data_IF_636081024309
#
_entry.id   IF_636081024309
#
_cell.length_a   1.000
_cell.length_b   1.000
_cell.length_c   1.000
_cell.angle_alpha   90.00
_cell.angle_beta   90.00
_cell.angle_gamma   90.00
#
_symmetry.space_group_name_H-M   'P 1'
#
loop_
_entity.id
_entity.type
_entity.pdbx_description
1 polymer ?
#
# COMPACT_ATOMS: atom_id res chain seq x y z
N UNK A 1 -4.95 -2.90 31.13
CA UNK A 1 -4.93 -1.82 29.85
C UNK A 1 -5.48 -2.89 29.02
N UNK A 2 -6.73 -1.60 28.29
CA UNK A 2 -7.49 -1.93 26.99
C UNK A 2 -6.54 -3.15 26.14
N UNK A 3 -6.74 -4.15 25.63
CA UNK A 3 -6.21 -4.55 24.65
C UNK A 3 -5.82 -3.74 23.28
N UNK A 4 -5.09 -4.28 22.33
CA UNK A 4 -4.51 -3.61 21.63
C UNK A 4 -5.51 -3.59 20.40
N UNK A 5 -6.06 -4.85 19.99
CA UNK A 5 -7.19 -4.62 18.85
C UNK A 5 -8.10 -4.10 19.31
N UNK A 6 -8.80 -4.10 20.66
CA UNK A 6 -9.91 -3.01 21.00
C UNK A 6 -9.55 -2.01 20.58
N UNK A 7 -7.91 -1.47 20.91
CA UNK A 7 -7.71 0.33 20.35
C UNK A 7 -7.81 0.28 19.20
N UNK A 8 -7.28 -0.52 18.21
CA UNK A 8 -7.61 -0.24 16.85
C UNK A 8 -8.90 -0.36 16.35
N UNK A 9 -9.46 -1.07 16.86
CA UNK A 9 -11.55 -1.26 16.41
C UNK A 9 -11.90 0.40 16.52
N UNK A 10 -11.43 0.67 18.03
CA UNK A 10 -12.08 2.01 18.72
C UNK A 10 -10.99 3.28 17.53
N UNK A 11 -10.24 3.13 17.33
CA UNK A 11 -9.39 4.25 16.81
C UNK A 11 -10.20 4.24 15.26
N UNK A 12 -10.14 3.42 14.65
CA UNK A 12 -10.69 3.40 12.85
C UNK A 12 -12.47 3.23 13.22
N UNK A 13 -13.02 3.24 14.17
CA UNK A 13 -14.57 3.27 14.32
C UNK A 13 -14.96 1.81 13.56
N UNK A 14 -14.19 0.70 14.23
CA UNK A 14 -14.82 -0.51 13.54
C UNK A 14 -15.44 -1.26 14.59
N UNK A 15 -16.12 -2.39 14.04
CA UNK A 15 -17.10 -3.17 15.49
C UNK A 15 -16.27 -4.45 15.96
N UNK A 16 -16.79 -4.84 16.29
CA UNK A 16 -16.42 -6.19 16.63
C UNK A 16 -17.11 -7.32 15.69
N UNK A 17 -18.39 -6.83 15.09
CA UNK A 17 -18.79 -7.68 13.94
C UNK A 17 -18.00 -7.23 12.81
N UNK A 18 -17.19 -6.03 12.31
CA UNK A 18 -16.11 -5.64 11.18
C UNK A 18 -15.27 -6.89 11.27
N UNK A 19 -14.76 -6.84 12.47
CA UNK A 19 -13.66 -7.46 12.91
C UNK A 19 -13.85 -9.81 12.73
N UNK A 20 -14.75 -9.85 13.24
CA UNK A 20 -15.42 -11.49 12.60
C UNK A 20 -15.57 -11.30 11.19
N UNK A 21 -15.71 -10.38 10.06
CA UNK A 21 -15.72 -10.50 8.78
C UNK A 21 -14.51 -10.60 7.88
N UNK A 22 -13.71 -9.42 8.68
CA UNK A 22 -12.10 -9.72 8.11
C UNK A 22 -11.07 -10.99 9.02
N UNK A 23 -11.01 -11.68 9.76
CA UNK A 23 -10.41 -13.12 10.41
C UNK A 23 -9.83 -13.62 9.37
N UNK A 24 -11.34 -14.10 8.57
CA UNK A 24 -11.02 -15.65 7.75
C UNK A 24 -10.00 -15.15 6.79
N UNK A 25 -9.73 -13.80 6.35
CA UNK A 25 -8.56 -13.30 5.40
C UNK A 25 -6.91 -13.58 6.02
N UNK A 26 -6.87 -13.42 8.02
CA UNK A 26 -5.71 -13.33 8.08
C UNK A 26 -5.91 -15.06 8.59
N UNK A 27 -6.68 -16.25 7.88
CA UNK A 27 -6.56 -17.49 8.89
C UNK A 27 -6.72 -17.63 10.16
N UNK A 28 -7.28 -16.84 10.68
CA UNK A 28 -7.74 -17.17 12.24
C UNK A 28 -9.37 -16.82 12.30
N UNK A 29 -10.14 -17.15 12.90
CA UNK A 29 -11.24 -17.18 13.82
C UNK A 29 -11.57 -16.73 15.26
N UNK A 30 -10.52 -16.13 15.68
CA UNK A 30 -10.95 -15.45 16.88
C UNK A 30 -9.65 -14.33 16.84
N UNK A 31 -10.85 -13.28 17.97
CA UNK A 31 -10.01 -11.65 18.35
C UNK A 31 -8.79 -12.21 19.14
N UNK A 32 -8.56 -13.19 19.90
CA UNK A 32 -7.81 -13.58 20.56
C UNK A 32 -6.35 -14.20 19.75
N UNK A 33 -6.55 -15.14 18.55
CA UNK A 33 -5.09 -15.31 18.50
C UNK A 33 -4.85 -13.76 16.92
N UNK A 34 -5.75 -12.85 16.84
CA UNK A 34 -5.54 -11.93 16.10
C UNK A 34 -4.59 -10.83 17.01
N UNK A 35 -5.05 -10.83 18.14
CA UNK A 35 -4.11 -9.61 19.54
C UNK A 35 -2.60 -10.88 19.79
N UNK A 36 -2.79 -12.25 19.71
CA UNK A 36 -1.45 -12.95 19.54
C UNK A 36 -0.74 -12.54 18.36
N UNK A 37 -1.11 -12.66 17.67
CA UNK A 37 -0.47 -12.43 16.36
C UNK A 37 0.18 -10.87 16.05
N UNK A 38 -0.65 -9.91 16.45
CA UNK A 38 -0.37 -8.21 16.49
C UNK A 38 0.43 -8.27 17.52
N UNK A 39 0.60 -9.19 19.04
CA UNK A 39 1.77 -9.31 20.23
C UNK A 39 2.94 -10.12 19.46
N UNK A 40 2.57 -10.74 18.49
CA UNK A 40 4.22 -11.78 18.23
C UNK A 40 5.05 -10.76 16.72
N UNK A 41 3.99 -9.93 15.96
CA UNK A 41 4.78 -8.98 15.59
C UNK A 41 4.96 -7.85 16.35
N UNK A 42 5.31 -7.52 17.26
CA UNK A 42 5.79 -5.85 18.00
C UNK A 42 6.85 -6.30 18.58
N UNK A 43 6.75 -7.85 19.03
CA UNK A 43 7.89 -8.64 19.90
C UNK A 43 9.13 -8.64 18.36
N UNK A 44 8.73 -9.07 17.37
CA UNK A 44 9.71 -8.91 16.16
C UNK A 44 10.55 -7.82 16.15
N UNK A 45 9.72 -6.76 15.65
CA UNK A 45 10.07 -5.65 15.56
C UNK A 45 11.03 -4.60 16.85
N UNK A 46 10.40 -5.11 18.08
CA UNK A 46 11.46 -4.84 19.20
C UNK A 46 12.54 -5.70 19.34
N UNK A 47 12.62 -6.79 19.00
CA UNK A 47 14.10 -7.92 18.89
C UNK A 47 14.95 -7.48 17.73
N UNK A 48 14.08 -7.42 16.82
CA UNK A 48 14.76 -7.88 15.48
C UNK A 48 14.66 -6.68 14.31
N UNK A 49 15.41 -5.50 14.68
CA UNK A 49 15.15 -4.41 14.16
C UNK A 49 15.58 -4.46 12.49
N UNK A 50 15.17 -4.14 11.77
CA UNK A 50 15.96 -3.76 10.92
C UNK A 50 16.14 -3.22 9.98
N UNK A 51 17.36 -3.04 9.17
CA UNK A 51 18.58 -1.86 8.95
C UNK A 51 17.52 -0.94 7.60
N UNK A 52 17.33 -1.94 7.11
CA UNK A 52 16.20 -1.25 6.13
C UNK A 52 15.19 -0.36 5.62
N UNK A 53 14.96 0.89 5.01
CA UNK A 53 13.49 1.60 5.19
C UNK A 53 12.64 1.02 4.30
N UNK A 54 11.93 0.15 5.16
CA UNK A 54 10.49 -0.20 5.59
C UNK A 54 9.59 0.74 5.77
N UNK A 55 8.14 1.07 4.11
CA UNK A 55 7.68 1.96 4.26
C UNK A 55 6.03 1.25 3.97
N UNK A 56 4.96 0.79 4.63
CA UNK A 56 4.14 0.34 4.57
C UNK A 56 2.75 1.61 4.05
N UNK A 57 2.38 1.74 3.16
CA UNK A 57 1.05 2.38 2.59
C UNK A 57 -0.04 1.68 2.18
N UNK A 58 -1.26 1.82 3.34
CA UNK A 58 -2.35 1.85 2.81
C UNK A 58 -3.47 3.09 3.11
N UNK A 59 -3.72 1.92 1.66
CA UNK A 59 -5.28 3.60 1.24
C UNK A 59 -6.10 2.49 1.09
N UNK A 60 -6.96 3.23 1.88
CA UNK A 60 -8.11 3.00 2.32
C UNK A 60 -9.53 3.25 1.54
N UNK A 61 -9.75 4.23 0.93
CA UNK A 61 -10.48 4.59 -0.33
C UNK A 61 -9.34 5.08 -1.84
N UNK A 62 -10.10 4.73 -2.69
CA UNK A 62 -9.56 5.43 -3.98
C UNK A 62 -10.45 6.17 -4.48
N UNK A 63 -10.43 7.21 -4.70
CA UNK A 63 -11.25 8.30 -5.19
C UNK A 63 -10.28 9.29 -6.20
N UNK A 64 -10.98 9.44 -7.45
CA UNK A 64 -10.01 9.71 -8.62
C UNK A 64 -9.07 11.23 -8.15
N UNK A 65 -9.47 11.47 -7.19
CA UNK A 65 -8.68 12.93 -6.56
C UNK A 65 -7.69 12.29 -5.91
N UNK A 66 -6.99 11.19 -5.53
CA UNK A 66 -6.22 10.48 -4.85
C UNK A 66 -5.22 9.37 -5.58
N UNK A 67 -5.91 8.92 -7.10
CA UNK A 67 -4.91 8.39 -8.19
C UNK A 67 -3.51 8.32 -8.24
N UNK A 68 -3.03 9.75 -7.92
CA UNK A 68 -1.66 9.83 -7.48
C UNK A 68 -0.97 8.95 -6.60
N UNK A 69 -1.66 8.73 -5.72
CA UNK A 69 -0.81 7.42 -4.79
C UNK A 69 -0.70 6.28 -4.94
N UNK A 70 -1.50 5.68 -6.16
CA UNK A 70 -1.39 4.16 -6.81
C UNK A 70 0.38 4.20 -7.41
N UNK A 71 0.79 5.10 -7.60
CA UNK A 71 2.18 5.16 -8.20
C UNK A 71 3.09 4.98 -6.93
N UNK A 72 3.03 6.00 -5.73
CA UNK A 72 3.58 6.06 -4.50
C UNK A 72 4.32 4.78 -4.58
N UNK A 73 4.09 3.60 -4.43
CA UNK A 73 4.81 2.25 -4.17
C UNK A 73 6.17 2.07 -5.33
N UNK A 74 5.79 2.51 -6.47
CA UNK A 74 6.70 2.44 -7.50
C UNK A 74 7.53 3.50 -7.55
N UNK A 75 7.33 4.63 -7.14
CA UNK A 75 8.18 5.90 -7.05
C UNK A 75 8.75 5.78 -5.86
N UNK A 76 8.52 5.02 -4.48
CA UNK A 76 9.56 4.59 -3.74
C UNK A 76 9.98 3.57 -3.46
N UNK A 77 9.57 2.81 -4.75
CA UNK A 77 11.05 1.25 -4.87
C UNK A 77 12.12 1.74 -5.77
N UNK A 78 11.87 2.45 -6.57
CA UNK A 78 12.86 3.35 -7.31
C UNK A 78 13.68 4.21 -6.50
N UNK A 79 13.33 4.54 -5.75
CA UNK A 79 14.30 5.28 -4.44
C UNK A 79 14.80 4.30 -3.54
N UNK A 80 14.75 3.18 -3.89
CA UNK A 80 15.32 1.97 -2.37
C UNK A 80 14.55 1.76 -1.75
N UNK A 81 13.52 2.37 -1.46
CA UNK A 81 12.57 2.17 -0.01
C UNK A 81 11.50 0.80 -0.26
N UNK A 82 12.30 -0.17 0.49
CA UNK A 82 10.84 -1.19 0.41
C UNK A 82 9.45 -0.82 1.03
N UNK A 83 8.71 -1.21 -0.30
CA UNK A 83 7.34 -0.68 -0.08
C UNK A 83 6.18 -1.57 0.08
N UNK A 84 5.27 -1.91 0.76
CA UNK A 84 4.29 -2.55 0.79
C UNK A 84 2.75 -1.57 1.03
N UNK A 85 2.16 -1.97 -0.13
CA UNK A 85 1.04 -0.94 0.06
C UNK A 85 -0.13 -2.03 -0.04
N UNK A 86 -0.90 -1.14 0.11
CA UNK A 86 -2.47 -2.40 0.48
C UNK A 86 -3.33 -1.37 -0.44
N UNK A 87 -4.34 -1.85 -1.21
CA UNK A 87 -5.16 -0.85 -1.61
C UNK A 87 -6.18 -1.05 -1.47
N UNK A 88 -7.70 -0.86 -1.65
CA UNK A 88 -9.13 -1.06 -1.79
C UNK A 88 -9.10 -1.52 -2.94
N UNK A 89 -10.24 -2.14 -3.09
CA UNK A 89 -10.23 -3.30 -4.07
C UNK A 89 -11.24 -2.45 -5.49
N UNK A 90 -11.53 -0.74 -5.17
CA UNK A 90 -11.51 0.05 -6.15
C UNK A 90 -10.07 0.55 -7.21
N UNK A 91 -9.13 0.04 -7.15
CA UNK A 91 -8.34 0.22 -7.46
C UNK A 91 -7.68 -1.01 -8.71
N UNK A 92 -8.05 -1.61 -8.54
CA UNK A 92 -8.04 -3.08 -9.26
C UNK A 92 -8.40 -2.31 -10.99
N UNK A 93 -9.44 -1.41 -11.02
CA UNK A 93 -9.63 -0.64 -12.24
C UNK A 93 -8.85 0.11 -12.63
N UNK A 94 -8.07 0.91 -12.21
CA UNK A 94 -6.67 1.63 -12.01
C UNK A 94 -5.32 1.33 -12.49
N UNK A 95 -4.78 0.30 -11.46
CA UNK A 95 -3.96 -0.71 -11.78
C UNK A 95 -3.73 -1.77 -12.91
N UNK A 96 -5.03 -2.11 -13.03
CA UNK A 96 -5.78 -2.76 -14.45
C UNK A 96 -5.10 -2.67 -15.37
N UNK A 97 -4.89 -1.62 -15.73
CA UNK A 97 -4.17 -0.90 -17.31
C UNK A 97 -2.38 -1.08 -17.17
N UNK A 98 -1.79 -1.17 -16.19
CA UNK A 98 -0.39 -1.69 -16.07
C UNK A 98 0.12 -2.97 -15.11
N UNK A 99 -0.84 -3.72 -14.55
CA UNK A 99 -0.59 -4.86 -14.22
C UNK A 99 -2.24 -6.04 -14.11
N UNK A 100 -1.66 -7.09 -14.58
CA UNK A 100 -2.54 -8.41 -14.19
C UNK A 100 -2.87 -8.60 -12.79
N UNK A 101 -4.02 -7.73 -12.26
CA UNK A 101 -4.55 -8.06 -11.07
C UNK A 101 -4.68 -9.31 -10.06
N UNK A 102 -5.23 -10.07 -11.53
CA UNK A 102 -5.64 -11.67 -10.94
C UNK A 102 -4.46 -12.03 -10.50
N UNK A 103 -3.38 -12.44 -11.22
CA UNK A 103 -1.80 -12.64 -10.73
C UNK A 103 -1.35 -11.83 -9.37
N UNK A 104 -1.83 -11.17 -9.18
CA UNK A 104 -1.41 -10.07 -7.55
C UNK A 104 -1.36 -11.01 -6.32
N UNK A 105 -2.74 -11.75 -6.47
CA UNK A 105 -2.80 -12.70 -5.16
C UNK A 105 -1.77 -14.01 -4.91
N UNK A 106 -1.59 -14.28 -5.92
CA UNK A 106 -0.22 -15.46 -6.10
C UNK A 106 1.13 -14.76 -5.01
N UNK A 107 1.63 -13.77 -5.19
CA UNK A 107 2.76 -12.99 -4.29
C UNK A 107 3.11 -13.28 -3.22
N UNK A 108 4.19 -13.75 -2.69
CA UNK A 108 4.46 -13.75 -1.04
C UNK A 108 4.98 -12.31 -0.83
N UNK A 109 4.20 -11.53 0.16
CA UNK A 109 5.30 -10.54 0.36
C UNK A 109 6.64 -10.16 0.62
N UNK A 110 7.18 -11.27 1.84
CA UNK A 110 8.79 -11.32 1.71
C UNK A 110 9.26 -11.74 0.73
N UNK A 111 8.96 -12.17 -0.41
CA UNK A 111 9.52 -12.81 -1.71
C UNK A 111 9.67 -11.24 -2.97
N UNK A 112 8.73 -10.77 -3.19
CA UNK A 112 8.66 -9.73 -3.41
C UNK A 112 9.12 -8.72 -3.02
N UNK A 113 9.45 -8.12 -2.09
CA UNK A 113 10.01 -7.03 -0.98
C UNK A 113 11.43 -7.46 -1.31
N UNK A 114 12.21 -8.77 -1.22
CA UNK A 114 13.38 -8.88 -1.11
C UNK A 114 13.77 -8.52 -2.74
N UNK A 115 12.95 -9.10 -3.72
CA UNK A 115 13.51 -9.04 -5.44
C UNK A 115 13.06 -7.73 -6.16
N UNK A 116 12.13 -7.32 -5.70
CA UNK A 116 11.32 -5.99 -6.56
C UNK A 116 11.47 -4.85 -5.32
N UNK A 117 11.93 -5.32 -4.24
CA UNK A 117 11.83 -3.59 -3.31
C UNK A 117 9.69 -3.27 -3.14
N UNK A 118 9.33 -3.80 -3.87
CA UNK A 118 7.69 -3.94 -3.82
C UNK A 118 7.03 -4.62 -3.40
N UNK A 119 5.71 -4.69 -2.72
CA UNK A 119 4.69 -5.55 -2.62
C UNK A 119 3.67 -4.61 -2.89
N UNK A 120 2.33 -5.11 -3.49
CA UNK A 120 0.90 -4.46 -3.52
C UNK A 120 0.18 -5.39 -3.37
N UNK A 121 -1.27 -5.31 -2.49
CA UNK A 121 -1.73 -5.76 -2.18
C UNK A 121 -3.56 -5.45 -2.20
N UNK A 122 -4.18 -6.05 -2.70
CA UNK A 122 -5.55 -5.78 -3.15
C UNK A 122 -6.50 -6.57 -2.06
N UNK A 123 -6.91 -5.63 -1.54
CA UNK A 123 -7.98 -6.00 -0.54
C UNK A 123 -9.38 -6.63 -1.17
N UNK A 124 -9.91 -7.98 -0.57
CA UNK A 124 -10.93 -8.67 -0.99
C UNK A 124 -12.20 -8.01 -1.46
N UNK A 125 -12.91 -8.38 -2.44
CA UNK A 125 -13.73 -7.59 -3.46
C UNK A 125 -15.48 -7.98 -2.00
N UNK A 126 -15.28 -8.80 -1.64
CA UNK A 126 -16.70 -8.76 -0.31
C UNK A 126 -16.25 -8.10 0.68
N UNK A 127 -15.66 -7.46 1.01
CA UNK A 127 -15.45 -6.35 2.25
C UNK A 127 -15.94 -5.15 1.65
N UNK A 128 -16.88 -4.44 2.51
CA UNK A 128 -17.19 -2.80 2.79
C UNK A 128 -16.03 -2.06 3.14
N UNK A 129 -16.29 -0.77 2.81
CA UNK A 129 -15.17 -0.02 3.50
C UNK A 129 -14.61 0.25 4.51
N UNK A 130 -15.35 0.12 5.53
CA UNK A 130 -14.71 -0.18 7.53
C UNK A 130 -14.10 -1.24 7.46
N UNK A 131 -14.53 -2.86 6.67
CA UNK A 131 -14.11 -3.82 6.68
C UNK A 131 -12.62 -3.80 5.41
N UNK A 132 -12.40 -3.26 4.60
CA UNK A 132 -11.29 -2.83 3.87
C UNK A 132 -10.76 -1.99 4.41
N UNK A 133 -10.40 -1.22 5.00
CA UNK A 133 -9.80 -0.22 6.22
C UNK A 133 -9.24 -0.97 7.29
N UNK A 134 -10.07 -1.88 8.07
CA UNK A 134 -9.17 -3.10 9.15
C UNK A 134 -8.29 -4.00 8.68
N UNK A 135 -8.99 -4.79 7.48
CA UNK A 135 -8.35 -5.60 6.57
C UNK A 135 -6.55 -5.04 6.32
N UNK A 136 -6.66 -3.94 5.66
CA UNK A 136 -5.32 -3.06 4.97
C UNK A 136 -4.27 -2.29 6.00
N UNK A 137 -5.11 -2.33 6.92
CA UNK A 137 -4.45 -1.64 8.63
C UNK A 137 -4.08 -3.00 9.09
N UNK A 138 -4.83 -3.52 9.20
CA UNK A 138 -4.16 -5.58 10.12
C UNK A 138 -3.28 -6.05 9.53
N UNK A 139 -3.05 -5.78 7.88
CA UNK A 139 -2.20 -6.53 6.98
C UNK A 139 -0.42 -5.89 7.40
N UNK A 140 -0.92 -4.39 7.15
CA UNK A 140 0.16 -3.92 7.58
C UNK A 140 0.62 -4.19 9.27
N UNK A 141 0.04 -3.71 10.32
CA UNK A 141 0.28 -3.87 11.75
C UNK A 141 1.07 -5.60 11.99
N UNK A 142 0.74 -6.63 11.42
CA UNK A 142 0.61 -7.46 11.26
C UNK A 142 2.40 -8.28 10.69
N UNK A 143 2.84 -6.96 9.87
CA UNK A 143 4.08 -6.99 9.33
C UNK A 143 5.33 -6.88 10.76
N UNK A 144 5.99 -8.05 11.01
CA UNK A 144 7.28 -7.68 11.81
C UNK A 144 8.51 -6.37 11.37
N UNK A 145 8.15 -6.23 9.90
CA UNK A 145 8.99 -5.08 9.41
C UNK A 145 8.56 -3.98 9.08
N UNK A 146 7.33 -3.95 9.86
CA UNK A 146 6.48 -2.38 10.20
C UNK A 146 7.43 -1.47 11.01
N UNK A 147 7.61 -0.66 10.32
CA UNK A 147 8.52 0.68 11.19
C UNK A 147 7.83 1.99 10.76
N UNK A 148 7.50 2.41 9.62
CA UNK A 148 6.21 3.64 9.22
C UNK A 148 4.94 2.95 8.28
N UNK A 149 4.24 3.22 8.87
CA UNK A 149 2.52 3.31 7.97
C UNK A 149 2.25 4.92 7.71
N UNK A 150 2.21 4.93 6.80
CA UNK A 150 1.22 5.98 5.83
C UNK A 150 0.02 5.48 5.42
N UNK A 151 -0.76 6.51 6.15
CA UNK A 151 -2.61 6.29 6.02
C UNK A 151 -2.91 7.38 5.64
N UNK A 152 -3.74 6.91 3.80
CA UNK A 152 -4.58 7.40 3.53
C UNK A 152 -5.93 7.26 3.60
N UNK A 153 -6.70 8.24 3.72
CA UNK A 153 -8.32 7.97 4.36
C UNK A 153 -8.89 9.27 4.38
N UNK A 154 -10.24 9.17 3.98
CA UNK A 154 -10.83 10.27 3.59
C UNK A 154 -11.59 10.82 5.13
N UNK A 155 -11.92 10.08 6.19
CA UNK A 155 -12.01 10.10 7.59
C UNK A 155 -10.89 11.24 8.49
N UNK A 156 -11.31 11.48 9.09
CA UNK A 156 -10.65 12.49 10.00
C UNK A 156 -10.48 11.87 11.36
N UNK A 157 -9.27 11.64 11.64
CA UNK A 157 -8.50 10.54 13.04
C UNK A 157 -8.43 11.43 14.37
N UNK A 158 -8.52 11.06 15.36
CA UNK A 158 -8.26 12.02 16.41
C UNK A 158 -6.72 11.43 17.18
N UNK A 159 -5.43 12.49 16.85
CA UNK A 159 -4.19 12.75 16.85
C UNK A 159 -3.82 11.59 18.37
N UNK A 160 -4.72 12.11 19.27
CA UNK A 160 -4.43 11.31 20.69
C UNK A 160 -4.09 9.84 20.67
N UNK A 161 -5.79 8.88 19.95
CA UNK A 161 -5.49 7.61 19.70
C UNK A 161 -4.67 7.44 18.63
N UNK A 162 -4.04 8.01 17.43
CA UNK A 162 -3.52 7.87 16.80
C UNK A 162 -1.87 7.54 17.09
N UNK A 163 -1.40 8.23 18.02
CA UNK A 163 -0.26 8.75 19.03
C UNK A 163 -0.22 7.32 19.83
N UNK A 164 -1.52 7.41 20.39
CA UNK A 164 -1.53 5.84 21.48
C UNK A 164 -1.57 4.68 20.67
N UNK A 165 -1.68 4.48 19.74
CA UNK A 165 -1.28 3.62 18.46
C UNK A 165 -0.05 3.16 18.11
N UNK A 166 0.97 4.45 17.83
CA UNK A 166 2.09 4.14 17.36
C UNK A 166 3.00 3.67 18.19
N UNK A 167 2.68 4.09 19.52
CA UNK A 167 3.17 3.80 21.15
C UNK A 167 3.10 2.31 20.83
N UNK A 168 1.78 1.74 20.97
CA UNK A 168 1.62 0.50 21.40
C UNK A 168 2.11 -0.87 20.11
N UNK A 169 2.01 0.32 19.03
CA UNK A 169 2.47 -0.88 17.52
C UNK A 169 4.00 -0.98 17.49
N UNK A 170 4.24 0.18 18.45
CA UNK A 170 6.09 0.43 18.02
C UNK A 170 6.39 1.02 16.91
N UNK A 171 5.76 1.45 15.72
CA UNK A 171 6.13 2.29 14.25
C UNK A 171 5.19 3.27 14.71
N UNK A 172 5.64 4.21 13.25
CA UNK A 172 5.33 5.61 12.96
C UNK A 172 3.68 5.30 12.32
N UNK A 173 3.12 5.98 12.59
CA UNK A 173 2.13 6.09 11.98
C UNK A 173 1.51 7.72 11.38
N UNK A 174 1.90 7.82 9.93
CA UNK A 174 1.35 9.04 9.65
C UNK A 174 0.31 8.97 8.70
N UNK A 175 -0.87 10.05 8.85
CA UNK A 175 -1.56 10.27 8.85
C UNK A 175 -1.99 11.17 7.45
N UNK A 176 -1.87 10.74 6.74
CA UNK A 176 -2.55 11.78 5.05
C UNK A 176 -4.03 12.43 4.60
N UNK A 177 -4.69 13.26 5.17
CA UNK A 177 -5.41 13.56 4.81
C UNK A 177 -5.80 13.54 3.21
N UNK A 178 -7.20 13.66 3.20
CA UNK A 178 -7.59 13.52 1.65
C UNK A 178 -7.40 15.11 1.04
N UNK A 179 -6.70 15.37 0.05
CA UNK A 179 -6.87 17.15 -0.44
C UNK A 179 -7.54 17.03 -2.11
N UNK A 180 -8.61 17.66 -2.09
CA UNK A 180 -9.59 17.24 -3.31
C UNK A 180 -8.95 18.10 -4.55
N UNK A 181 -8.59 16.86 -5.24
CA UNK A 181 -8.26 17.58 -6.74
C UNK A 181 -9.13 18.01 -7.60
N UNK A 182 -9.48 18.99 -8.07
CA UNK A 182 -10.38 19.37 -9.02
C UNK A 182 -10.01 18.68 -10.59
N UNK A 183 -9.29 18.04 -11.26
CA UNK A 183 -8.42 17.07 -12.10
C UNK A 183 -9.51 16.15 -12.21
N UNK A 184 -10.32 16.09 -13.33
CA UNK A 184 -11.05 14.90 -13.95
C UNK A 184 -9.84 13.85 -14.63
N UNK A 185 -9.60 12.73 -13.89
CA UNK A 185 -9.21 11.58 -14.26
C UNK A 185 -9.83 10.77 -14.89
N UNK A 186 -9.79 10.47 -16.20
CA UNK A 186 -10.55 9.71 -17.26
C UNK A 186 -9.33 8.57 -17.24
N UNK A 187 -9.94 6.91 -17.62
CA UNK A 187 -9.12 6.17 -18.20
C UNK A 187 -7.99 5.88 -18.76
N UNK A 188 -9.02 6.38 -20.10
CA UNK A 188 -8.11 7.14 -21.25
C UNK A 188 -6.97 7.77 -20.87
N UNK A 189 -6.87 8.97 -20.43
CA UNK A 189 -5.57 10.01 -19.50
C UNK A 189 -5.09 8.72 -18.90
N UNK A 190 -5.10 7.67 -18.29
CA UNK A 190 -4.08 7.24 -18.05
C UNK A 190 -3.47 6.20 -18.47
N UNK A 191 -3.72 5.73 -19.43
CA UNK A 191 -3.56 4.83 -20.37
C UNK A 191 -2.26 5.36 -21.35
N UNK A 192 -2.44 7.41 -21.34
CA UNK A 192 -1.37 7.95 -21.93
C UNK A 192 -0.13 8.19 -21.11
N UNK A 193 -0.25 8.35 -19.58
CA UNK A 193 0.73 8.76 -18.54
C UNK A 193 2.30 7.94 -19.16
N UNK A 194 2.22 7.02 -19.64
CA UNK A 194 3.50 6.10 -19.77
C UNK A 194 4.24 6.08 -21.09
N UNK A 195 3.57 6.87 -21.93
CA UNK A 195 3.98 7.58 -23.38
C UNK A 195 4.80 8.23 -24.06
N UNK A 196 5.68 8.26 -24.26
CA UNK A 196 7.32 9.18 -24.55
C UNK A 196 6.02 10.24 -25.14
N UNK A 197 5.44 10.47 -25.83
CA UNK A 197 4.31 11.72 -25.91
C UNK A 197 3.10 11.74 -25.40
N UNK A 198 3.47 12.98 -24.11
CA UNK A 198 2.16 13.46 -23.57
C UNK A 198 1.33 14.22 -24.07
N UNK A 199 0.41 13.97 -24.01
CA UNK A 199 -1.02 14.87 -23.78
C UNK A 199 -1.23 15.94 -22.92
N UNK A 200 -1.63 17.10 -23.34
CA UNK A 200 -2.27 17.81 -22.00
C UNK A 200 -2.71 17.45 -20.30
N UNK A 201 -3.77 16.39 -21.42
CA UNK A 201 -4.63 15.79 -20.29
C UNK A 201 -3.04 14.55 -19.43
N UNK A 202 -2.36 14.03 -19.86
CA UNK A 202 -1.41 13.04 -19.50
C UNK A 202 -0.56 14.13 -18.77
N UNK A 203 0.04 15.47 -19.66
CA UNK A 203 0.92 16.39 -18.12
C UNK A 203 0.34 16.53 -17.36
N UNK A 204 -0.61 17.01 -16.90
CA UNK A 204 -1.51 17.47 -16.05
C UNK A 204 -1.29 16.31 -15.04
N UNK A 205 -1.81 15.30 -14.78
CA UNK A 205 -1.47 14.28 -14.28
C UNK A 205 0.09 13.70 -13.96
N UNK A 206 0.56 13.66 -14.71
CA UNK A 206 1.98 13.64 -14.22
C UNK A 206 2.33 14.70 -13.28
N UNK A 207 2.31 15.83 -13.29
CA UNK A 207 1.99 17.03 -12.37
C UNK A 207 1.32 16.73 -11.08
N UNK A 208 -0.14 16.41 -10.86
CA UNK A 208 -0.73 15.73 -9.75
C UNK A 208 0.39 14.41 -9.29
N UNK A 209 0.82 13.56 -9.64
CA UNK A 209 1.49 12.89 -9.27
C UNK A 209 2.44 12.96 -8.41
N UNK A 210 3.18 14.14 -8.98
CA UNK A 210 4.32 14.54 -8.77
C UNK A 210 4.16 15.09 -7.33
N UNK A 211 3.78 16.09 -7.29
CA UNK A 211 3.13 17.26 -6.25
C UNK A 211 2.60 15.95 -4.85
N UNK A 212 1.82 15.13 -5.45
CA UNK A 212 1.41 14.30 -4.51
C UNK A 212 2.27 13.36 -3.83
N UNK A 213 3.24 13.19 -4.56
CA UNK A 213 4.37 12.37 -3.89
C UNK A 213 5.45 13.03 -3.41
N UNK A 214 5.38 14.37 -3.60
CA UNK A 214 6.49 15.17 -3.39
C UNK A 214 6.31 15.53 -1.39
N UNK A 215 5.07 15.92 -1.23
CA UNK A 215 4.84 15.85 0.01
C UNK A 215 4.65 14.80 0.31
N UNK A 216 4.41 13.22 0.26
CA UNK A 216 4.36 11.97 0.70
C UNK A 216 6.20 11.68 0.95
N UNK A 217 6.87 11.87 0.40
CA UNK A 217 8.42 12.00 0.62
C UNK A 217 8.84 12.88 1.61
N UNK A 218 8.12 14.12 1.64
CA UNK A 218 8.76 14.84 2.40
C UNK A 218 8.36 14.28 3.94
N UNK A 219 7.26 13.42 4.24
CA UNK A 219 6.84 13.09 5.36
C UNK A 219 7.72 11.69 5.85
N UNK A 220 8.38 11.36 5.19
CA UNK A 220 9.54 9.93 5.53
C UNK A 220 10.73 10.47 5.80
N UNK A 221 10.99 11.56 6.59
CA UNK A 221 11.97 11.86 7.14
C UNK A 221 13.42 12.36 6.21
N UNK A 222 13.24 12.64 4.52
CA UNK A 222 13.86 13.12 3.59
C UNK A 222 14.70 14.24 4.04
N UNK A 223 15.92 14.47 3.85
CA UNK A 223 16.79 15.82 3.62
C UNK A 223 16.34 16.37 3.03
N UNK A 224 15.68 16.59 2.20
CA UNK A 224 15.06 16.68 0.55
C UNK A 224 14.18 18.00 0.91
N UNK A 225 14.56 19.69 0.54
CA UNK A 225 13.46 20.32 0.36
C UNK A 225 12.17 19.58 -0.87
N UNK A 226 10.49 20.30 -0.29
CA UNK A 226 9.58 19.59 -0.87
C UNK A 226 10.02 20.08 -2.58
N UNK A 227 10.54 21.14 -3.11
CA UNK A 227 11.14 21.33 -4.21
C UNK A 227 11.74 20.28 -5.05
N UNK A 228 12.53 19.92 -4.17
CA UNK A 228 13.73 18.68 -4.55
C UNK A 228 13.11 17.63 -4.92
N UNK A 229 12.07 17.29 -4.06
CA UNK A 229 11.29 16.08 -4.27
C UNK A 229 10.53 16.11 -5.45
N UNK A 230 9.58 17.03 -5.47
CA UNK A 230 8.97 17.72 -6.74
C UNK A 230 9.93 17.25 -8.38
N UNK A 231 10.71 18.21 -8.01
CA UNK A 231 11.48 17.83 -9.44
C UNK A 231 12.33 16.62 -9.84
N UNK A 232 12.88 15.83 -8.13
CA UNK A 232 13.06 14.34 -8.57
C UNK A 232 11.98 13.71 -9.06
N UNK A 233 11.06 13.78 -8.69
CA UNK A 233 9.71 13.10 -9.05
C UNK A 233 9.36 12.86 -10.52
N UNK A 234 9.23 13.86 -10.98
CA UNK A 234 8.93 14.56 -12.37
C UNK A 234 10.30 14.36 -13.31
N UNK A 235 11.53 13.98 -12.96
CA UNK A 235 12.87 13.46 -13.47
C UNK A 235 12.31 11.82 -13.38
N UNK A 236 11.73 11.14 -12.79
CA UNK A 236 11.41 9.64 -12.52
C UNK A 236 10.25 9.57 -13.54
N UNK A 237 9.39 10.20 -13.85
CA UNK A 237 7.82 10.23 -14.47
C UNK A 237 8.48 10.50 -16.23
N UNK A 238 9.31 10.92 -16.34
CA UNK A 238 10.22 11.75 -17.67
C UNK A 238 11.28 10.76 -18.16
N UNK A 239 12.38 9.95 -17.02
CA UNK A 239 13.14 9.05 -17.43
C UNK A 239 12.82 7.72 -17.38
N UNK A 240 11.29 7.40 -17.93
CA UNK A 240 10.35 5.90 -17.47
C UNK A 240 11.16 5.18 -16.89
N UNK A 241 11.62 5.26 -15.93
CA UNK A 241 12.14 4.42 -14.44
C UNK A 241 11.17 3.85 -13.45
N UNK A 242 9.74 4.98 -13.87
CA UNK A 242 8.81 4.09 -12.73
C UNK A 242 8.02 3.50 -13.90
N UNK A 243 8.00 3.45 -15.36
CA UNK A 243 7.18 2.76 -16.30
C UNK A 243 8.15 1.27 -16.28
N UNK A 244 9.31 1.20 -16.41
CA UNK A 244 10.45 0.39 -16.14
C UNK A 244 10.23 -0.79 -15.45
N UNK A 245 9.94 0.19 -13.84
CA UNK A 245 9.33 -0.73 -12.44
C UNK A 245 8.60 -1.65 -12.32
N UNK A 246 7.49 -0.77 -13.04
CA UNK A 246 6.00 -1.41 -13.38
C UNK A 246 6.17 -1.98 -13.82
N UNK A 247 7.29 -2.84 -15.25
CA UNK A 247 6.56 -3.64 -16.38
C UNK A 247 7.37 -4.50 -15.81
N UNK A 248 8.93 -4.44 -15.13
CA UNK A 248 9.20 -5.36 -14.10
C UNK A 248 8.51 -5.97 -13.14
N UNK A 249 8.00 -5.33 -12.87
CA UNK A 249 7.21 -6.49 -11.57
C UNK A 249 6.12 -6.77 -11.81
N UNK A 250 5.57 -6.57 -13.33
CA UNK A 250 4.30 -7.44 -13.68
C UNK A 250 5.06 -8.58 -14.36
N UNK A 251 6.03 -8.99 -14.79
CA UNK A 251 6.28 -9.88 -15.40
C UNK A 251 7.08 -10.62 -14.38
N UNK A 252 7.51 -10.12 -13.52
CA UNK A 252 7.90 -10.61 -12.01
C UNK A 252 6.29 -11.80 -11.70
N UNK A 253 5.53 -11.20 -11.57
CA UNK A 253 4.28 -11.57 -11.26
C UNK A 253 3.60 -12.48 -11.61
N UNK A 254 3.68 -12.69 -13.06
CA UNK A 254 3.42 -13.42 -13.97
C UNK A 254 4.20 -14.43 -13.94
N UNK A 255 5.11 -14.37 -14.32
CA UNK A 255 6.27 -15.56 -13.55
C UNK A 255 5.83 -16.05 -12.85
N UNK A 256 5.52 -15.79 -11.01
CA UNK A 256 5.23 -16.91 -10.05
C UNK A 256 3.89 -17.10 -10.34
N UNK A 257 2.81 -16.64 -10.92
CA UNK A 257 1.85 -16.99 -10.95
C UNK A 257 1.85 -17.74 -12.38
N UNK A 258 2.60 -18.28 -13.28
CA UNK A 258 3.08 -19.68 -13.91
C UNK A 258 3.71 -20.71 -13.60
N UNK A 259 4.78 -20.00 -12.52
CA UNK A 259 5.50 -21.84 -12.07
C UNK A 259 4.62 -22.48 -10.71
N UNK A 260 3.26 -21.28 -10.36
CA UNK A 260 1.85 -22.18 -9.01
C UNK A 260 1.49 -22.56 -10.35
N UNK A 261 0.59 -22.33 -11.27
CA UNK A 261 -0.24 -22.94 -11.90
C UNK A 261 0.23 -24.23 -12.74
N UNK A 262 2.00 -24.51 -13.09
CA UNK A 262 2.72 -25.06 -13.84
C UNK A 262 2.74 -26.65 -12.52
N UNK A 263 3.21 -26.11 -11.24
CA UNK A 263 2.83 -27.01 -10.28
C UNK A 263 1.90 -27.95 -9.96
N UNK A 264 0.77 -26.63 -9.73
CA UNK A 264 -0.79 -27.42 -9.43
C UNK A 264 -1.20 -28.28 -10.69
N UNK A 265 -0.89 -28.19 -11.99
CA UNK A 265 -0.94 -29.04 -12.93
C UNK A 265 -0.36 -30.52 -12.82
N UNK A 266 1.20 -30.43 -12.79
CA UNK A 266 2.10 -31.82 -12.11
C UNK A 266 1.30 -32.30 -11.34
N UNK A 267 1.25 -31.86 -10.02
CA UNK A 267 0.26 -32.71 -8.86
C UNK A 267 -0.64 -32.91 -9.52
N UNK A 268 -1.62 -32.94 -10.24
CA UNK A 268 -2.85 -33.50 -10.31
C UNK A 268 -2.75 -34.69 -11.88
N UNK A 269 -1.65 -34.79 -12.12
CA UNK A 269 -1.40 -35.99 -13.10
C UNK A 269 -0.24 -37.24 -12.31
N UNK A 270 -0.35 -37.32 -10.59
CA UNK A 270 0.58 -38.03 -10.07
C UNK A 270 -0.76 -38.32 -9.42
#
# INVERSE_FOLDING_TARGET
MTPLLDRILQTFQATASDLDTVLPFFNTTSGQMMEQSLGYAIYQRQNFPESCEYVHIAQIENKQENIAYLFSPFILAVLQYKTSCYLPVSSELWLGHYLNIDNLHFIKQEKSLDEMGLFIQIAPQQLNSVQTKLYSLLRAFLDPKLRQLIFIDLQNYDDKNLKMLEQSLHAKIIYLPFSSSKLQITRSSLAGLLGKKKTQSAAEICELIAETNAELLSTLNNSLSINNNLKLIQDLLYSEHILEKISVYEEFIDTIFKHKTELTKRASYV
#
